data_IF_718542719607
#
_entry.id   IF_718542719607
#
_cell.length_a   1.000
_cell.length_b   1.000
_cell.length_c   1.000
_cell.angle_alpha   90.00
_cell.angle_beta   90.00
_cell.angle_gamma   90.00
#
_symmetry.space_group_name_H-M   'P 1'
#
loop_
_entity.id
_entity.type
_entity.pdbx_description
1 polymer ?
#
# COMPACT_ATOMS: atom_id res chain seq x y z
N UNK A 1 -10.29 9.34 -21.36
CA UNK A 1 -10.19 8.86 -19.76
C UNK A 1 -8.63 8.42 -19.66
N UNK A 2 -7.96 8.88 -18.89
CA UNK A 2 -6.62 8.24 -18.59
C UNK A 2 -6.98 7.44 -17.36
N UNK A 3 -6.09 6.17 -17.10
CA UNK A 3 -6.58 5.18 -16.00
C UNK A 3 -4.64 5.73 -15.90
N UNK A 4 -4.48 6.12 -14.66
CA UNK A 4 -2.93 6.14 -13.97
C UNK A 4 -3.01 4.72 -13.23
N UNK A 5 -1.68 4.34 -12.82
CA UNK A 5 -0.86 3.47 -12.08
C UNK A 5 -1.55 3.31 -10.51
N UNK A 6 -1.07 2.42 -9.80
CA UNK A 6 -2.43 1.91 -9.05
C UNK A 6 -1.86 2.69 -7.86
N UNK A 7 -2.86 3.23 -7.03
CA UNK A 7 -2.83 3.90 -5.78
C UNK A 7 -2.82 2.47 -4.98
N UNK A 8 -1.52 2.71 -4.12
CA UNK A 8 -1.00 1.64 -3.05
C UNK A 8 -1.55 2.20 -1.74
N UNK A 9 -2.22 1.10 -0.91
CA UNK A 9 -2.67 1.21 0.59
C UNK A 9 -2.15 -0.02 1.17
N UNK A 10 -1.66 0.73 2.35
CA UNK A 10 -0.74 -0.58 3.47
C UNK A 10 -1.46 -0.32 4.94
N UNK A 11 -1.43 -1.78 5.72
CA UNK A 11 -1.48 -1.83 6.88
C UNK A 11 -0.22 -2.01 7.58
N UNK A 12 -0.08 -2.00 8.77
CA UNK A 12 1.35 -2.55 9.61
C UNK A 12 0.47 -3.08 10.64
N UNK A 13 0.96 -3.84 10.87
CA UNK A 13 0.92 -4.88 12.12
C UNK A 13 -0.73 -4.92 12.36
N UNK A 14 -1.42 -4.33 13.51
CA UNK A 14 -2.51 -4.09 14.06
C UNK A 14 -3.33 -3.41 13.38
N UNK A 15 -3.01 -2.08 12.45
CA UNK A 15 -3.81 -1.82 11.88
C UNK A 15 -5.06 -1.73 10.98
N UNK A 16 -5.93 -1.51 11.23
CA UNK A 16 -7.37 -2.26 10.63
C UNK A 16 -7.59 -0.76 9.41
N UNK A 17 -7.26 0.68 9.92
CA UNK A 17 -7.28 1.78 8.78
C UNK A 17 -6.15 1.21 7.94
N UNK A 18 -6.56 1.47 6.09
CA UNK A 18 -5.70 1.59 5.40
C UNK A 18 -5.00 2.59 4.95
N UNK A 19 -4.14 2.84 5.08
CA UNK A 19 -3.42 4.31 5.07
C UNK A 19 -2.73 4.05 2.75
N UNK A 20 -3.32 5.25 2.62
CA UNK A 20 -2.85 6.00 1.18
C UNK A 20 -1.53 6.16 1.73
N UNK A 21 -0.76 5.42 0.39
CA UNK A 21 0.86 5.43 0.29
C UNK A 21 1.36 6.66 -1.03
N UNK A 22 0.35 6.84 -1.60
CA UNK A 22 0.47 7.72 -2.63
C UNK A 22 0.37 6.52 -4.10
N UNK A 23 0.17 7.52 -5.36
CA UNK A 23 -0.12 7.16 -6.58
C UNK A 23 1.57 7.24 -7.13
N UNK A 24 2.19 6.43 -7.12
CA UNK A 24 3.33 5.66 -8.07
C UNK A 24 3.01 5.77 -9.51
N UNK A 25 3.50 6.69 -10.23
CA UNK A 25 3.74 6.45 -11.80
C UNK A 25 4.60 6.01 -12.39
N UNK A 26 5.85 5.79 -11.37
CA UNK A 26 7.31 4.93 -11.82
C UNK A 26 7.21 3.93 -10.93
N UNK A 27 6.74 2.50 -11.26
CA UNK A 27 7.07 1.28 -10.72
C UNK A 27 8.54 1.39 -10.07
N UNK A 28 9.16 0.42 -9.53
CA UNK A 28 8.24 -0.23 -8.33
C UNK A 28 8.32 0.90 -7.37
N UNK A 29 6.50 0.94 -6.63
CA UNK A 29 6.43 1.73 -5.70
C UNK A 29 7.22 0.99 -4.00
N UNK A 30 7.80 2.19 -3.29
CA UNK A 30 8.86 1.52 -2.48
C UNK A 30 8.34 2.16 -0.64
N UNK A 31 7.80 1.18 0.11
CA UNK A 31 7.35 1.82 1.23
C UNK A 31 8.38 2.06 2.17
N UNK A 32 8.95 3.75 2.45
CA UNK A 32 9.50 3.86 3.51
C UNK A 32 9.50 3.84 4.92
N UNK A 33 8.07 3.54 5.37
CA UNK A 33 8.35 3.80 6.48
C UNK A 33 8.73 2.74 7.54
N UNK A 34 9.38 3.40 8.97
CA UNK A 34 9.87 2.94 9.69
C UNK A 34 8.66 1.78 10.41
N UNK A 35 9.20 0.63 10.71
CA UNK A 35 8.70 -0.37 11.52
C UNK A 35 8.10 0.37 12.74
N UNK A 36 6.53 0.00 12.75
CA UNK A 36 5.91 0.33 14.36
C UNK A 36 6.86 0.19 15.83
N UNK A 37 7.50 -1.12 15.75
CA UNK A 37 8.28 -1.19 16.95
C UNK A 37 9.42 -1.83 16.48
N UNK A 38 10.73 -1.67 17.60
CA UNK A 38 11.94 -1.84 16.70
C UNK A 38 12.19 -3.45 17.64
N UNK A 39 12.67 -4.11 16.73
CA UNK A 39 12.98 -6.15 16.60
C UNK A 39 12.13 -6.92 16.19
N UNK A 40 10.99 -6.56 16.41
CA UNK A 40 10.03 -7.66 16.38
C UNK A 40 9.97 -8.15 14.75
N UNK A 41 9.54 -8.52 14.02
CA UNK A 41 8.95 -9.00 12.29
C UNK A 41 7.76 -8.20 12.51
N UNK A 42 7.42 -6.85 11.33
CA UNK A 42 6.54 -6.50 11.46
C UNK A 42 5.65 -7.20 10.27
N UNK A 43 4.54 -7.27 10.59
CA UNK A 43 4.06 -7.70 9.13
C UNK A 43 3.13 -6.21 8.48
N UNK A 44 3.36 -6.41 7.26
CA UNK A 44 2.59 -5.46 6.15
C UNK A 44 1.97 -5.94 5.26
N UNK A 45 0.86 -5.45 5.41
CA UNK A 45 -0.23 -5.81 4.05
C UNK A 45 -0.16 -4.62 3.10
N UNK A 46 -0.67 -5.06 1.81
CA UNK A 46 -0.83 -4.28 0.97
C UNK A 46 -1.59 -4.76 -0.22
N UNK A 47 -2.50 -3.67 -0.64
CA UNK A 47 -3.68 -3.70 -2.06
C UNK A 47 -3.27 -2.28 -3.14
N UNK A 48 -4.10 -2.23 -3.98
CA UNK A 48 -3.62 -1.58 -5.11
C UNK A 48 -5.07 -1.49 -5.85
N UNK A 49 -5.37 -0.17 -6.41
CA UNK A 49 -7.09 0.16 -7.24
C UNK A 49 -6.02 1.34 -8.50
N UNK A 50 -6.79 1.25 -9.37
CA UNK A 50 -6.67 2.11 -10.00
C UNK A 50 -7.33 2.97 -9.95
N UNK A 51 -6.78 4.13 -10.38
CA UNK A 51 -7.16 5.79 -10.18
C UNK A 51 -8.20 5.99 -11.76
N UNK A 52 -9.05 6.63 -11.34
CA UNK A 52 -9.82 6.94 -12.76
C UNK A 52 -9.99 8.60 -12.56
N UNK A 53 -9.66 9.39 -13.10
CA UNK A 53 -10.27 10.93 -12.82
C UNK A 53 -10.30 11.37 -11.88
N UNK A 54 -9.33 11.32 -11.29
CA UNK A 54 -8.67 11.09 -9.33
C UNK A 54 -10.04 11.09 -8.55
N UNK A 55 -10.75 9.59 -9.04
CA UNK A 55 -11.43 9.02 -8.06
C UNK A 55 -10.71 7.36 -8.02
N UNK A 56 -10.34 6.79 -7.14
CA UNK A 56 -10.07 5.12 -6.67
C UNK A 56 -11.09 4.42 -7.21
N UNK A 57 -10.64 3.62 -7.89
CA UNK A 57 -11.97 2.75 -8.17
C UNK A 57 -12.05 1.73 -7.49
N UNK A 58 -13.27 1.19 -7.47
CA UNK A 58 -13.58 0.32 -6.09
C UNK A 58 -12.80 -1.52 -6.11
N UNK A 59 -12.12 -1.50 -7.34
CA UNK A 59 -11.74 -2.90 -7.58
C UNK A 59 -10.59 -2.90 -7.57
N UNK A 60 -9.93 -3.13 -6.07
CA UNK A 60 -8.57 -3.54 -5.64
C UNK A 60 -8.27 -4.32 -5.26
N UNK A 61 -7.22 -4.92 -5.91
CA UNK A 61 -5.96 -5.73 -5.80
C UNK A 61 -6.54 -7.00 -4.70
N UNK A 62 -5.85 -8.24 -4.72
CA UNK A 62 -5.77 -9.14 -4.07
C UNK A 62 -4.62 -8.78 -2.95
N UNK A 63 -4.69 -8.79 -1.47
CA UNK A 63 -4.14 -8.57 -0.44
C UNK A 63 -2.23 -9.08 -0.48
N UNK A 64 -1.57 -8.15 -0.53
CA UNK A 64 -0.03 -8.70 -0.73
C UNK A 64 0.31 -8.75 0.98
N UNK A 65 1.04 -9.49 1.12
CA UNK A 65 1.47 -9.72 3.11
C UNK A 65 2.83 -9.98 2.90
N UNK A 66 3.52 -9.13 3.49
CA UNK A 66 5.23 -8.63 3.76
C UNK A 66 5.74 -8.94 5.26
N UNK A 67 6.41 -9.68 5.54
CA UNK A 67 6.86 -9.61 7.00
C UNK A 67 8.25 -8.69 6.77
N UNK A 68 8.05 -7.65 7.13
CA UNK A 68 9.32 -7.00 7.08
C UNK A 68 10.18 -7.07 8.61
N UNK A 69 11.38 -6.80 8.31
CA UNK A 69 12.46 -7.10 9.55
C UNK A 69 13.20 -5.62 9.58
N UNK A 70 13.66 -5.26 11.03
CA UNK A 70 14.21 -4.03 11.26
C UNK A 70 15.72 -4.44 11.30
#
# INVERSE_FOLDING_TARGET
MAVYLDLTDSQRGTEVVWTDLGTDMNPPFVDNRAPLASGPPEERRYQAAYVDNDAVTTDWSATLTVIAHS
#
